data_IF_724403781558
#
_entry.id   IF_724403781558
#
_cell.length_a   1.000
_cell.length_b   1.000
_cell.length_c   1.000
_cell.angle_alpha   90.00
_cell.angle_beta   90.00
_cell.angle_gamma   90.00
#
_symmetry.space_group_name_H-M   'P 1'
#
loop_
_entity.id
_entity.type
_entity.pdbx_description
1 polymer ?
#
# COMPACT_ATOMS: atom_id res chain seq x y z
N UNK A 1 -18.29 -6.97 6.08
CA UNK A 1 -17.22 -7.52 6.37
C UNK A 1 -16.06 -6.19 6.82
N UNK A 2 -15.83 -5.39 8.17
CA UNK A 2 -14.96 -4.23 8.07
C UNK A 2 -13.43 -4.76 8.52
N UNK A 3 -12.81 -3.67 7.66
CA UNK A 3 -11.26 -3.83 8.43
C UNK A 3 -11.17 -4.11 9.76
N UNK A 4 -10.69 -5.15 10.61
CA UNK A 4 -10.26 -5.06 11.82
C UNK A 4 -8.84 -4.43 12.68
N UNK A 5 -8.47 -3.59 11.65
CA UNK A 5 -6.91 -2.98 11.57
C UNK A 5 -6.91 -1.49 12.00
N UNK A 6 -7.77 -0.97 11.30
CA UNK A 6 -8.34 0.43 11.80
C UNK A 6 -9.16 0.69 10.42
N UNK A 7 -9.83 1.83 10.80
CA UNK A 7 -10.38 2.76 9.36
C UNK A 7 -9.60 3.81 8.68
N UNK A 8 -9.27 3.23 7.32
CA UNK A 8 -8.19 4.35 6.92
C UNK A 8 -8.98 5.75 6.31
N UNK A 9 -10.27 5.70 6.33
CA UNK A 9 -10.90 7.16 6.36
C UNK A 9 -10.41 7.87 7.42
N UNK A 10 -10.23 7.51 8.54
CA UNK A 10 -9.70 8.28 9.96
C UNK A 10 -8.42 8.58 9.93
N UNK A 11 -7.21 8.22 9.14
CA UNK A 11 -5.77 8.35 9.15
C UNK A 11 -5.86 9.58 8.42
N UNK A 12 -4.80 10.41 8.75
CA UNK A 12 -4.66 11.31 8.38
C UNK A 12 -3.19 11.27 7.45
N UNK A 13 -3.51 12.23 6.33
CA UNK A 13 -2.32 12.35 5.44
C UNK A 13 -2.26 12.94 4.59
N UNK A 14 -0.83 13.56 4.33
CA UNK A 14 -0.25 14.69 3.75
C UNK A 14 -0.13 13.90 2.06
N UNK A 15 -0.27 12.93 1.81
CA UNK A 15 -0.38 12.79 0.54
C UNK A 15 1.22 12.48 -0.37
N UNK A 16 1.08 12.60 -1.48
CA UNK A 16 1.96 12.29 -2.45
C UNK A 16 2.97 13.48 -2.30
N UNK A 17 4.32 13.14 -2.21
CA UNK A 17 5.77 13.74 -2.44
C UNK A 17 5.58 14.22 -3.73
N UNK A 18 6.54 15.60 -4.20
CA UNK A 18 6.52 15.92 -5.03
C UNK A 18 7.45 15.09 -5.99
N UNK A 19 8.26 13.89 -5.60
CA UNK A 19 9.29 13.26 -6.36
C UNK A 19 7.74 12.16 -6.81
N UNK A 20 6.93 11.93 -5.61
CA UNK A 20 6.07 10.84 -6.32
C UNK A 20 5.06 11.47 -7.38
N UNK A 21 5.24 12.64 -7.56
CA UNK A 21 3.84 13.07 -8.20
C UNK A 21 4.75 13.38 -9.65
N UNK A 22 5.94 13.51 -9.63
CA UNK A 22 6.25 13.66 -10.89
C UNK A 22 6.43 12.55 -12.22
N UNK A 23 6.25 11.36 -11.17
CA UNK A 23 6.13 10.08 -11.97
C UNK A 23 5.45 10.44 -13.08
N UNK A 24 4.14 11.00 -13.00
CA UNK A 24 2.81 10.92 -13.52
C UNK A 24 2.89 12.96 -14.40
N UNK A 25 4.00 13.21 -14.31
CA UNK A 25 4.13 14.66 -14.41
C UNK A 25 3.14 15.38 -14.22
N UNK A 26 2.61 15.21 -12.70
CA UNK A 26 1.88 15.88 -12.42
C UNK A 26 2.35 17.77 -11.64
N UNK A 27 1.74 18.62 -11.97
CA UNK A 27 1.76 20.02 -11.49
C UNK A 27 1.27 20.10 -9.77
N UNK A 28 0.37 18.95 -9.34
CA UNK A 28 -0.36 18.85 -8.13
C UNK A 28 0.31 18.09 -7.14
N UNK A 29 0.05 18.21 -5.59
CA UNK A 29 1.35 17.88 -5.05
C UNK A 29 -0.06 17.28 -3.70
N UNK A 30 0.83 16.07 -2.46
CA UNK A 30 0.12 16.09 -1.46
C UNK A 30 -1.13 15.26 -2.09
N UNK A 31 -2.45 14.98 -1.09
CA UNK A 31 -3.56 14.12 -1.26
C UNK A 31 -3.76 14.56 -2.76
N UNK A 32 -4.37 15.75 -3.24
CA UNK A 32 -4.71 15.78 -4.88
C UNK A 32 -3.62 15.08 -5.58
N UNK A 33 -2.40 14.72 -5.77
CA UNK A 33 -1.63 14.22 -6.25
C UNK A 33 -1.65 12.85 -6.36
N UNK A 34 -1.64 11.97 -4.66
CA UNK A 34 -1.91 10.74 -5.03
C UNK A 34 -3.81 10.47 -5.27
N UNK A 35 -4.29 10.94 -5.55
CA UNK A 35 -5.62 10.85 -5.79
C UNK A 35 -5.71 10.84 -7.52
N UNK A 36 -5.07 11.43 -7.85
CA UNK A 36 -4.79 11.57 -9.37
C UNK A 36 -3.91 10.35 -9.73
N UNK A 37 -3.12 9.81 -9.22
CA UNK A 37 -2.19 8.48 -9.21
C UNK A 37 -2.91 7.85 -9.41
N UNK A 38 -4.06 7.32 -8.57
CA UNK A 38 -4.66 6.40 -7.97
C UNK A 38 -5.89 5.97 -9.42
N UNK A 39 -6.48 7.45 -9.66
CA UNK A 39 -7.25 7.63 -10.60
C UNK A 39 -6.79 7.01 -12.07
N UNK A 40 -5.49 7.40 -12.54
CA UNK A 40 -4.86 7.02 -13.46
C UNK A 40 -4.39 5.39 -13.58
N UNK A 41 -4.31 4.90 -12.66
CA UNK A 41 -4.30 3.16 -12.32
C UNK A 41 -5.80 2.24 -12.26
N UNK A 42 -6.73 3.13 -12.23
CA UNK A 42 -8.43 3.04 -12.07
C UNK A 42 -8.39 2.22 -13.03
N UNK A 43 -8.51 2.05 -14.61
CA UNK A 43 -8.86 1.15 -15.31
C UNK A 43 -8.00 0.13 -15.22
N UNK A 44 -6.81 -0.18 -14.94
CA UNK A 44 -6.29 -1.13 -14.80
C UNK A 44 -6.56 -2.17 -12.87
N UNK A 45 -6.71 -1.50 -12.42
CA UNK A 45 -7.17 -1.87 -11.30
C UNK A 45 -8.73 -2.75 -10.81
N UNK A 46 -9.56 -2.29 -11.78
CA UNK A 46 -10.89 -2.74 -12.37
C UNK A 46 -10.81 -4.28 -12.67
N UNK A 47 -9.43 -4.98 -13.19
CA UNK A 47 -9.43 -6.07 -13.41
C UNK A 47 -8.90 -7.02 -12.44
N UNK A 48 -8.63 -6.74 -11.51
CA UNK A 48 -8.55 -7.31 -10.17
C UNK A 48 -9.15 -7.07 -9.05
N UNK A 49 -10.31 -6.25 -9.32
CA UNK A 49 -11.63 -5.77 -7.91
C UNK A 49 -12.21 -6.58 -7.21
N UNK A 50 -12.36 -7.58 -8.18
CA UNK A 50 -12.94 -8.86 -7.10
C UNK A 50 -12.15 -9.97 -6.99
N UNK A 51 -11.00 -10.04 -7.45
CA UNK A 51 -9.82 -10.63 -6.44
C UNK A 51 -9.61 -9.74 -4.99
N UNK A 52 -9.42 -8.64 -5.34
CA UNK A 52 -8.71 -7.97 -4.40
C UNK A 52 -10.16 -7.50 -3.30
N UNK A 53 -11.46 -7.87 -3.94
CA UNK A 53 -12.33 -7.62 -2.65
C UNK A 53 -12.50 -8.97 -1.75
N UNK A 54 -12.23 -10.31 -2.69
CA UNK A 54 -12.15 -11.18 -1.59
C UNK A 54 -11.27 -11.75 -1.04
N UNK A 55 -9.90 -11.46 -1.12
CA UNK A 55 -8.56 -11.26 -0.34
C UNK A 55 -8.92 -10.23 0.90
N UNK A 56 -9.33 -9.30 0.55
CA UNK A 56 -9.47 -8.50 1.81
C UNK A 56 -10.45 -8.86 3.14
N UNK A 57 -11.54 -9.29 1.92
CA UNK A 57 -12.58 -10.05 3.30
C UNK A 57 -12.15 -11.03 3.95
N UNK A 58 -11.27 -11.99 3.16
CA UNK A 58 -10.54 -13.07 3.84
C UNK A 58 -9.51 -12.90 4.86
N UNK A 59 -8.93 -11.73 5.00
CA UNK A 59 -8.07 -11.65 5.32
C UNK A 59 -8.38 -10.11 6.64
N UNK A 60 -9.62 -9.98 6.76
CA UNK A 60 -9.95 -8.63 7.29
C UNK A 60 -9.40 -7.33 7.12
N UNK A 61 -9.02 -7.29 5.91
CA UNK A 61 -8.47 -6.31 5.56
C UNK A 61 -8.84 -4.68 4.50
N UNK A 62 -9.07 -4.36 4.88
CA UNK A 62 -9.97 -3.17 3.94
C UNK A 62 -9.34 -3.43 2.29
N UNK A 63 -10.09 -3.83 1.16
CA UNK A 63 -9.86 -4.04 -0.14
C UNK A 63 -9.21 -2.77 -0.99
N UNK A 64 -9.41 -1.64 -0.49
CA UNK A 64 -8.90 0.12 -0.75
C UNK A 64 -7.65 0.12 -0.75
N UNK A 65 -6.98 -0.30 1.15
CA UNK A 65 -5.94 -0.23 1.09
C UNK A 65 -5.10 -1.19 0.08
N UNK A 66 -5.19 -2.56 -0.05
CA UNK A 66 -4.58 -3.40 -0.55
C UNK A 66 -4.58 -2.89 -2.17
N UNK A 67 -5.74 -2.25 -2.84
CA UNK A 67 -5.80 -1.67 -4.31
C UNK A 67 -4.47 -0.12 -4.00
N UNK A 68 -4.62 0.53 -3.14
CA UNK A 68 -3.86 1.27 -2.81
C UNK A 68 -2.26 0.85 -3.02
N UNK A 69 -1.87 -0.06 -2.63
CA UNK A 69 -0.44 -0.50 -2.03
C UNK A 69 -0.04 -1.35 -3.79
N UNK A 70 -1.32 -1.87 -4.38
CA UNK A 70 -0.59 -2.01 -5.92
C UNK A 70 -0.96 -1.25 -6.37
N UNK A 71 -1.77 0.39 -6.36
CA UNK A 71 -1.52 1.50 -7.65
C UNK A 71 0.07 1.88 -6.94
N UNK A 72 0.42 1.98 -5.80
CA UNK A 72 1.18 2.34 -5.10
C UNK A 72 3.12 1.88 -5.22
N UNK A 73 2.46 0.20 -5.77
CA UNK A 73 3.86 -0.89 -5.75
C UNK A 73 3.97 -0.87 -7.38
N UNK A 74 3.21 -1.38 -7.90
CA UNK A 74 3.25 -1.88 -9.63
C UNK A 74 2.19 -0.42 -10.80
N UNK A 75 1.69 0.16 -10.92
CA UNK A 75 0.64 0.88 -11.21
C UNK A 75 -0.28 -0.09 -11.49
N UNK A 76 -0.83 -0.73 -11.06
CA UNK A 76 -1.63 -2.08 -10.92
C UNK A 76 -0.94 -2.67 -12.28
N UNK A 77 0.03 -3.28 -11.94
CA UNK A 77 1.16 -4.09 -13.21
C UNK A 77 1.39 -3.25 -14.21
N UNK A 78 1.34 -2.01 -14.74
CA UNK A 78 1.73 -1.53 -15.69
C UNK A 78 3.35 -1.39 -15.50
N UNK A 79 4.05 -1.08 -14.31
CA UNK A 79 5.34 -0.78 -14.22
C UNK A 79 6.12 -2.22 -13.96
N UNK A 80 5.87 -3.34 -14.53
CA UNK A 80 6.01 -4.67 -13.88
C UNK A 80 6.35 -5.05 -15.42
N UNK A 81 8.03 -5.87 -15.71
CA UNK A 81 8.13 -6.33 -16.78
C UNK A 81 8.67 -8.43 -16.17
N UNK A 82 7.17 -9.09 -16.75
CA UNK A 82 7.40 -10.55 -16.39
C UNK A 82 6.77 -10.58 -14.88
N UNK A 83 6.20 -9.40 -14.18
CA UNK A 83 5.73 -9.69 -13.12
C UNK A 83 6.71 -9.36 -11.92
N UNK A 84 7.54 -9.11 -12.23
CA UNK A 84 8.97 -7.99 -11.67
C UNK A 84 9.21 -6.79 -11.79
N UNK A 85 9.51 -6.46 -10.87
CA UNK A 85 10.03 -4.98 -10.15
C UNK A 85 11.45 -4.90 -9.65
N UNK A 86 11.75 -3.44 -9.48
CA UNK A 86 13.04 -3.29 -8.45
C UNK A 86 14.17 -4.01 -8.91
N UNK A 87 14.57 -3.88 -10.16
CA UNK A 87 15.71 -4.69 -10.73
C UNK A 87 15.75 -6.23 -10.94
N UNK A 88 14.40 -6.75 -10.47
CA UNK A 88 14.04 -8.19 -9.98
C UNK A 88 14.18 -8.60 -9.06
N UNK A 89 13.78 -7.64 -8.01
CA UNK A 89 14.15 -8.19 -6.85
C UNK A 89 12.75 -8.28 -6.07
N UNK A 90 11.66 -8.04 -6.55
CA UNK A 90 10.13 -7.47 -6.29
C UNK A 90 9.29 -8.38 -7.33
N UNK A 91 8.50 -8.73 -6.71
CA UNK A 91 7.41 -9.42 -7.32
C UNK A 91 6.03 -9.26 -7.27
N UNK A 92 5.34 -9.41 -8.38
CA UNK A 92 3.58 -9.36 -8.29
C UNK A 92 3.46 -8.08 -8.17
N UNK A 93 2.14 -7.78 -8.21
CA UNK A 93 1.10 -6.56 -7.95
C UNK A 93 1.40 -5.92 -6.57
N UNK A 94 1.72 -6.41 -5.25
CA UNK A 94 2.17 -5.84 -4.31
C UNK A 94 3.36 -5.80 -3.91
N UNK A 95 4.65 -6.08 -5.13
CA UNK A 95 6.18 -6.01 -4.78
C UNK A 95 6.59 -7.01 -3.75
N UNK A 96 6.13 -8.17 -3.72
CA UNK A 96 6.86 -8.66 -2.67
C UNK A 96 8.07 -8.67 -2.74
N UNK A 97 9.52 -8.78 -1.76
CA UNK A 97 10.61 -8.69 -1.83
C UNK A 97 11.17 -10.12 -1.55
N UNK A 98 11.73 -10.57 -2.62
CA UNK A 98 12.52 -11.88 -2.93
C UNK A 98 13.56 -12.47 -2.14
N UNK A 99 14.18 -11.24 -1.31
CA UNK A 99 15.49 -10.97 -0.51
C UNK A 99 14.77 -11.46 1.07
N UNK A 100 13.60 -10.87 1.58
CA UNK A 100 13.31 -11.18 2.48
C UNK A 100 12.30 -12.33 2.74
N UNK A 101 11.07 -12.71 1.85
CA UNK A 101 10.08 -13.67 1.63
C UNK A 101 10.35 -14.64 0.22
N UNK A 102 10.12 -15.91 0.39
CA UNK A 102 10.35 -16.29 -1.24
C UNK A 102 8.70 -16.65 -1.66
N UNK A 103 8.62 -15.75 -3.00
CA UNK A 103 7.22 -15.26 -3.38
C UNK A 103 6.35 -16.35 -4.07
N UNK A 104 4.94 -16.04 -3.75
CA UNK A 104 4.16 -17.78 -4.27
C UNK A 104 3.02 -17.14 -5.33
N UNK A 105 2.40 -18.27 -5.85
CA UNK A 105 1.65 -17.82 -7.21
C UNK A 105 2.13 -17.25 -8.74
N UNK A 106 1.06 -17.01 -9.09
CA UNK A 106 1.91 -16.06 -10.14
C UNK A 106 0.81 -14.32 -9.85
N UNK A 107 2.07 -13.32 -10.50
CA UNK A 107 2.54 -12.28 -10.23
C UNK A 107 1.39 -11.55 -10.07
N UNK A 108 0.13 -11.58 -10.78
CA UNK A 108 -1.26 -10.96 -10.58
C UNK A 108 -1.96 -11.78 -9.78
N UNK A 109 -2.25 -12.98 -9.43
CA UNK A 109 -3.06 -13.73 -8.60
C UNK A 109 -3.29 -13.79 -7.52
N UNK A 110 -4.71 -14.10 -7.14
CA UNK A 110 -5.19 -14.27 -5.73
C UNK A 110 -4.27 -14.46 -4.73
N UNK A 111 -3.22 -15.60 -4.73
CA UNK A 111 -1.96 -16.29 -4.03
C UNK A 111 -1.25 -15.37 -3.54
N UNK A 112 -0.91 -14.51 -4.80
CA UNK A 112 0.19 -13.59 -4.19
C UNK A 112 -0.83 -12.30 -3.66
N UNK A 113 -1.39 -11.97 -3.69
CA UNK A 113 -2.07 -10.77 -3.68
C UNK A 113 -2.48 -11.25 -2.02
N UNK A 114 -2.85 -12.73 -1.54
CA UNK A 114 -3.30 -13.20 -0.63
C UNK A 114 -1.63 -12.76 0.45
N UNK A 115 -0.43 -13.02 -0.42
CA UNK A 115 0.78 -13.23 0.47
C UNK A 115 1.01 -11.45 1.04
N UNK A 116 1.13 -10.76 0.17
CA UNK A 116 1.36 -9.19 0.19
C UNK A 116 0.62 -8.56 1.30
N UNK A 117 -0.97 -9.22 1.50
CA UNK A 117 -1.43 -8.51 2.27
C UNK A 117 -1.43 -9.42 3.72
N UNK A 118 -0.38 -10.43 3.67
CA UNK A 118 -0.07 -11.28 5.12
C UNK A 118 1.32 -10.24 5.58
N UNK A 119 2.01 -9.96 4.80
CA UNK A 119 3.26 -9.30 5.06
C UNK A 119 2.97 -8.14 5.22
N UNK A 120 1.69 -7.20 5.18
CA UNK A 120 1.15 -5.65 5.51
C UNK A 120 0.52 -6.21 6.75
N UNK A 121 -0.46 -7.19 7.24
CA UNK A 121 -0.93 -7.66 8.83
C UNK A 121 0.17 -7.86 9.17
N UNK A 122 1.06 -8.05 9.44
CA UNK A 122 2.42 -8.41 10.69
C UNK A 122 3.13 -7.41 10.32
N UNK A 123 3.30 -6.63 9.56
CA UNK A 123 3.90 -5.26 9.30
C UNK A 123 3.00 -4.01 10.69
N UNK A 124 1.86 -4.35 10.19
CA UNK A 124 0.62 -3.61 11.37
C UNK A 124 0.88 -4.28 12.87
N UNK A 125 0.71 -5.62 13.11
CA UNK A 125 0.68 -6.23 14.11
C UNK A 125 2.37 -5.73 15.12
N UNK A 126 3.47 -5.99 14.23
CA UNK A 126 4.88 -5.41 14.91
C UNK A 126 4.55 -4.24 15.48
N UNK A 127 4.36 -3.40 14.21
CA UNK A 127 3.81 -1.47 14.37
C UNK A 127 3.16 -1.85 15.91
N UNK A 128 1.87 -2.19 15.93
CA UNK A 128 1.40 -2.17 17.25
C UNK A 128 1.88 -2.50 18.62
N UNK A 129 2.81 -3.68 18.62
CA UNK A 129 3.84 -4.09 19.47
C UNK A 129 4.83 -3.26 19.90
N UNK A 130 5.71 -2.61 19.06
CA UNK A 130 6.44 -1.86 18.93
C UNK A 130 5.99 -0.32 19.72
N UNK A 131 4.57 -0.10 19.46
CA UNK A 131 4.17 1.36 19.96
C UNK A 131 2.96 1.22 20.24
N UNK A 132 2.61 0.56 21.22
CA UNK A 132 1.20 0.20 22.70
C UNK A 132 0.45 1.65 23.02
N UNK A 133 1.21 2.61 22.78
CA UNK A 133 0.32 3.85 22.99
C UNK A 133 -0.34 4.33 21.46
N UNK A 134 0.37 4.19 20.29
CA UNK A 134 -0.12 4.21 19.57
C UNK A 134 -1.46 4.10 19.36
N UNK A 135 -2.87 5.14 18.45
CA UNK A 135 -3.94 4.41 18.25
C UNK A 135 -3.82 3.59 17.20
N UNK A 136 -5.36 2.96 17.00
CA UNK A 136 -5.04 2.05 15.93
C UNK A 136 -4.92 2.04 14.76
N UNK A 137 -5.65 3.44 14.10
CA UNK A 137 -5.42 4.33 13.01
C UNK A 137 -3.59 4.52 12.75
N UNK A 138 -3.10 5.06 13.76
CA UNK A 138 -1.91 5.39 13.86
C UNK A 138 -0.78 3.86 13.56
N UNK A 139 -1.42 3.11 14.57
CA UNK A 139 -0.56 1.66 14.07
C UNK A 139 -0.70 1.25 12.74
N UNK A 140 -2.01 1.34 12.18
CA UNK A 140 -2.80 0.84 10.32
C UNK A 140 -1.59 1.68 9.46
N UNK A 141 -1.40 3.09 10.04
CA UNK A 141 -0.71 3.95 8.86
C UNK A 141 0.94 3.31 9.24
N UNK A 142 1.55 3.16 10.42
CA UNK A 142 2.77 2.53 10.87
C UNK A 142 3.15 1.55 10.09
N UNK A 143 1.72 0.40 9.79
CA UNK A 143 2.23 -0.96 9.35
C UNK A 143 2.35 -0.80 7.55
N UNK A 144 1.77 0.25 7.05
CA UNK A 144 1.60 0.42 5.53
C UNK A 144 2.95 1.55 5.13
N UNK A 145 3.63 2.20 6.46
CA UNK A 145 5.02 2.71 6.10
C UNK A 145 6.04 1.54 6.19
N UNK A 146 5.80 0.53 7.66
CA UNK A 146 7.25 -0.73 7.33
C UNK A 146 6.41 -1.44 6.28
N UNK A 147 5.67 -1.27 5.69
CA UNK A 147 5.65 -2.69 4.44
C UNK A 147 6.47 -2.24 3.62
N UNK A 148 6.76 -0.79 3.37
CA UNK A 148 8.12 -0.52 2.07
C UNK A 148 9.52 -0.74 2.64
N UNK A 149 9.50 -0.01 4.71
CA UNK A 149 10.90 0.39 4.51
C UNK A 149 11.43 -0.51 6.17
N UNK A 150 10.35 -1.25 6.35
CA UNK A 150 10.48 -2.31 7.21
C UNK A 150 10.23 -1.82 8.67
N UNK A 151 9.41 -1.60 9.82
CA UNK A 151 9.43 -1.95 11.15
C UNK A 151 10.64 -1.30 11.93
N UNK A 152 11.58 -1.18 11.68
CA UNK A 152 13.18 -1.03 12.25
C UNK A 152 13.06 0.42 11.68
N UNK A 153 12.72 1.41 10.48
CA UNK A 153 11.83 2.49 10.16
C UNK A 153 11.36 3.23 10.64
N UNK A 154 10.27 2.73 10.82
CA UNK A 154 9.07 3.84 11.58
C UNK A 154 9.34 4.07 13.26
N UNK A 155 9.92 5.10 13.55
CA UNK A 155 10.75 5.38 15.29
C UNK A 155 9.35 6.72 15.88
N UNK A 156 8.83 6.94 14.76
CA UNK A 156 7.89 8.06 15.03
C UNK A 156 6.49 8.14 14.64
N UNK A 157 5.72 8.54 14.85
CA UNK A 157 4.21 8.83 14.20
C UNK A 157 4.61 9.90 13.10
N UNK A 158 4.89 11.29 13.18
CA UNK A 158 4.88 12.01 12.22
C UNK A 158 6.33 12.19 11.20
N UNK A 159 7.13 11.18 11.56
CA UNK A 159 8.69 10.89 10.55
C UNK A 159 8.27 9.88 10.33
N UNK A 160 7.30 8.81 10.38
CA UNK A 160 7.08 6.98 9.87
C UNK A 160 7.74 7.08 8.22
N UNK A 161 7.62 8.18 7.45
CA UNK A 161 7.82 7.98 6.25
C UNK A 161 9.15 8.36 5.65
N UNK A 162 10.08 8.94 6.54
CA UNK A 162 11.63 9.23 6.45
C UNK A 162 12.30 8.18 6.33
N UNK A 163 13.14 8.04 5.02
CA UNK A 163 13.16 7.04 4.74
C UNK A 163 12.74 5.64 4.03
N UNK A 164 11.61 5.81 3.74
CA UNK A 164 10.75 5.18 2.70
C UNK A 164 10.77 5.94 1.05
N UNK A 165 10.63 4.91 0.17
CA UNK A 165 11.04 5.17 -0.81
C UNK A 165 9.47 6.52 -1.30
N UNK A 166 10.69 7.57 -2.03
CA UNK A 166 9.88 9.09 -1.75
C UNK A 166 9.78 9.92 -0.68
N UNK A 167 9.84 9.44 0.13
CA UNK A 167 9.84 9.68 1.79
C UNK A 167 8.44 9.83 2.39
N UNK A 168 7.50 9.15 1.17
CA UNK A 168 6.15 9.43 1.49
C UNK A 168 5.13 8.62 1.55
N UNK A 169 5.55 7.39 1.97
CA UNK A 169 4.97 5.74 1.35
C UNK A 169 3.89 5.38 1.98
N UNK A 170 3.80 5.48 3.37
CA UNK A 170 2.03 6.03 4.05
C UNK A 170 1.09 6.78 3.60
N UNK A 171 1.64 8.04 3.96
CA UNK A 171 0.76 9.06 3.34
C UNK A 171 0.48 8.98 2.01
N UNK A 172 0.64 8.97 0.66
CA UNK A 172 0.53 8.75 -0.97
C UNK A 172 -0.61 7.51 -0.21
N UNK A 173 0.40 6.20 0.21
CA UNK A 173 -1.04 5.14 0.12
C UNK A 173 -2.33 5.35 0.69
N UNK A 174 -1.95 5.61 1.64
CA UNK A 174 -3.28 6.39 2.94
C UNK A 174 -4.31 7.35 2.11
N UNK A 175 -4.00 8.51 0.97
CA UNK A 175 -4.74 8.98 0.62
C UNK A 175 -5.06 8.54 -1.15
N UNK A 176 -4.49 7.20 -1.68
CA UNK A 176 -5.12 6.76 -2.74
C UNK A 176 -5.96 5.74 -2.14
N UNK A 177 -6.01 5.19 -1.03
CA UNK A 177 -6.82 4.03 -0.15
C UNK A 177 -8.46 4.80 -0.02
N UNK A 178 -7.93 6.20 0.65
CA UNK A 178 -9.32 6.70 0.71
C UNK A 178 -9.94 7.37 -0.60
N UNK A 179 -9.29 7.22 -1.77
CA UNK A 179 -9.83 7.29 -3.28
C UNK A 179 -10.69 6.27 -3.26
N UNK A 180 -9.44 5.41 -3.38
CA UNK A 180 -10.26 3.68 -3.89
C UNK A 180 -11.36 3.00 -3.17
N UNK A 181 -12.07 3.61 -1.54
CA UNK A 181 -13.06 3.78 -0.80
C UNK A 181 -14.25 4.22 -1.81
N UNK A 182 -13.97 5.59 -2.27
CA UNK A 182 -15.20 6.18 -2.91
C UNK A 182 -15.37 5.46 -4.27
N UNK A 183 -14.77 4.33 -4.92
CA UNK A 183 -15.18 3.56 -6.08
C UNK A 183 -15.38 2.18 -5.37
N UNK A 184 -15.60 2.11 -4.30
CA UNK A 184 -16.13 0.54 -4.40
C UNK A 184 -15.20 -0.77 -3.61
N UNK A 185 -14.45 -0.07 -3.72
CA UNK A 185 -13.54 -1.24 -2.69
C UNK A 185 -13.19 -1.40 -1.62
#
# INVERSE_FOLDING_TARGET
MACIYGDVMKIDTTGASEATAKQDKLTVKGVEASKKLAEHDLARMEKYKSMIIKVGRAKQMDPAVIAAIISRESRAGAALIDGWGDHGNAFGLMQVDKRYHTPVGAWDSEQHVTQGTEILIDSIKEIKAKFPQWTQEQCFKGGISAYNAGVKNVRTYERMDVGTTGGDYSNDVVARAQWYKSKGY
#
